data_IF_455525825075
#
_entry.id   IF_455525825075
#
_cell.length_a   1.000
_cell.length_b   1.000
_cell.length_c   1.000
_cell.angle_alpha   90.00
_cell.angle_beta   90.00
_cell.angle_gamma   90.00
#
_symmetry.space_group_name_H-M   'P 1'
#
loop_
_entity.id
_entity.type
_entity.pdbx_description
1 polymer ?
#
# COMPACT_ATOMS: atom_id res chain seq x y z
N UNK A 1 -19.55 9.90 -15.54
CA UNK A 1 -19.86 11.22 -14.85
C UNK A 1 -18.84 11.43 -13.64
N UNK A 2 -19.58 11.47 -12.45
CA UNK A 2 -19.12 11.52 -11.26
C UNK A 2 -17.56 11.02 -11.10
N UNK A 3 -16.80 9.49 -11.80
CA UNK A 3 -15.34 9.16 -12.02
C UNK A 3 -15.09 10.60 -12.70
N UNK A 4 -14.86 10.75 -13.81
CA UNK A 4 -14.29 11.87 -14.89
C UNK A 4 -14.18 12.99 -14.08
N UNK A 5 -15.30 13.38 -13.27
CA UNK A 5 -15.02 14.87 -12.45
C UNK A 5 -13.60 14.65 -10.94
N UNK A 6 -13.94 13.85 -10.88
CA UNK A 6 -12.68 13.22 -9.76
C UNK A 6 -11.96 13.01 -10.66
N UNK A 7 -11.37 12.36 -11.51
CA UNK A 7 -10.34 11.92 -12.21
C UNK A 7 -9.81 13.31 -13.28
N UNK A 8 -10.23 14.27 -13.50
CA UNK A 8 -10.23 15.72 -13.90
C UNK A 8 -9.54 16.61 -12.65
N UNK A 9 -10.19 16.54 -11.79
CA UNK A 9 -9.48 17.34 -10.72
C UNK A 9 -8.25 16.16 -9.99
N UNK A 10 -8.00 15.60 -10.02
CA UNK A 10 -7.07 15.29 -9.03
C UNK A 10 -5.76 14.87 -10.28
N UNK A 11 -5.80 14.71 -11.40
CA UNK A 11 -5.18 14.80 -12.79
C UNK A 11 -4.08 16.04 -12.57
N UNK A 12 -4.98 16.84 -12.44
CA UNK A 12 -4.24 18.48 -12.19
C UNK A 12 -3.26 18.74 -10.93
N UNK A 13 -3.61 18.00 -9.71
CA UNK A 13 -2.14 18.19 -8.64
C UNK A 13 -1.36 16.62 -8.41
N UNK A 14 -1.61 15.51 -9.22
CA UNK A 14 -0.37 14.57 -9.63
C UNK A 14 0.66 15.27 -9.76
N UNK A 15 0.89 15.94 -10.44
CA UNK A 15 2.58 16.15 -11.14
C UNK A 15 3.28 17.08 -9.84
N UNK A 16 2.42 18.25 -8.98
CA UNK A 16 3.20 18.49 -8.07
C UNK A 16 2.63 17.95 -6.59
N UNK A 17 2.13 17.50 -6.37
CA UNK A 17 1.81 16.79 -5.18
C UNK A 17 2.33 14.86 -5.22
N UNK A 18 1.54 14.65 -5.91
CA UNK A 18 1.95 12.66 -5.75
C UNK A 18 3.45 12.50 -6.15
N UNK A 19 3.28 11.27 -5.19
CA UNK A 19 5.07 10.83 -5.77
C UNK A 19 5.58 10.52 -6.90
N UNK A 20 7.09 10.28 -7.29
CA UNK A 20 7.28 9.90 -8.56
C UNK A 20 7.01 8.44 -8.78
N UNK A 21 6.44 7.42 -7.73
CA UNK A 21 5.94 6.67 -8.16
C UNK A 21 4.40 6.30 -9.12
N UNK A 22 3.85 7.05 -8.28
CA UNK A 22 2.32 7.33 -8.70
C UNK A 22 2.78 8.02 -9.89
N UNK A 23 3.16 9.01 -10.53
CA UNK A 23 3.49 9.74 -11.50
C UNK A 23 4.30 8.80 -12.59
N UNK A 24 4.70 7.94 -12.18
CA UNK A 24 5.63 7.10 -13.29
C UNK A 24 4.37 5.73 -13.54
N UNK A 25 3.88 5.85 -12.69
CA UNK A 25 2.83 4.17 -13.37
C UNK A 25 1.24 4.71 -13.69
N UNK A 26 1.19 5.92 -13.26
CA UNK A 26 -0.20 6.38 -13.57
C UNK A 26 -0.32 6.77 -15.35
N UNK A 27 0.25 6.96 -15.91
CA UNK A 27 0.40 7.13 -17.49
C UNK A 27 0.60 5.61 -17.84
N UNK A 28 0.65 4.91 -17.33
CA UNK A 28 0.49 3.22 -17.78
C UNK A 28 -0.73 2.45 -17.50
N UNK A 29 -1.15 3.16 -16.13
CA UNK A 29 -2.44 2.60 -16.35
C UNK A 29 -3.88 3.45 -17.60
N UNK A 30 -3.37 4.16 -17.32
CA UNK A 30 -3.77 4.86 -18.59
C UNK A 30 -4.01 3.90 -20.26
N UNK A 31 -2.99 3.83 -20.60
CA UNK A 31 -2.27 3.58 -21.79
C UNK A 31 -2.89 1.88 -21.57
N UNK A 32 -2.65 1.02 -20.73
CA UNK A 32 -2.88 -0.16 -20.59
C UNK A 32 -4.32 -0.44 -19.93
N UNK A 33 -4.81 0.26 -18.93
CA UNK A 33 -5.95 -0.30 -18.29
C UNK A 33 -7.02 0.77 -17.92
N UNK A 34 -6.86 1.43 -19.30
CA UNK A 34 -8.21 2.14 -19.59
C UNK A 34 -8.73 3.17 -18.89
N UNK A 35 -7.68 4.28 -18.17
CA UNK A 35 -7.82 5.15 -16.97
C UNK A 35 -7.95 6.35 -17.90
N UNK A 36 -9.71 6.74 -17.97
CA UNK A 36 -9.57 7.97 -18.52
C UNK A 36 -11.36 8.56 -17.90
N UNK A 37 -10.97 9.88 -18.05
CA UNK A 37 -12.00 10.48 -17.66
C UNK A 37 -13.26 10.02 -18.22
N UNK A 38 -13.65 9.73 -19.37
CA UNK A 38 -15.09 9.00 -19.88
C UNK A 38 -14.75 7.52 -19.74
N UNK A 39 -14.04 7.04 -18.92
CA UNK A 39 -13.93 5.79 -18.71
C UNK A 39 -13.94 5.16 -16.76
N UNK A 40 -14.72 4.36 -16.62
CA UNK A 40 -14.34 4.05 -15.20
C UNK A 40 -13.94 2.46 -15.52
N UNK A 41 -12.06 2.00 -15.30
CA UNK A 41 -11.62 0.78 -15.66
C UNK A 41 -12.01 0.01 -14.83
N UNK A 42 -12.36 -1.64 -15.25
CA UNK A 42 -12.55 -3.01 -15.00
C UNK A 42 -11.45 -3.47 -13.63
N UNK A 43 -11.60 -3.71 -13.09
CA UNK A 43 -11.02 -4.52 -11.81
C UNK A 43 -10.01 -5.77 -12.24
N UNK A 44 -11.00 -6.68 -13.25
CA UNK A 44 -10.10 -7.53 -13.72
C UNK A 44 -8.71 -7.33 -14.61
N UNK A 45 -8.82 -5.90 -15.46
CA UNK A 45 -7.46 -5.00 -16.07
C UNK A 45 -6.61 -5.21 -15.35
N UNK A 46 -7.32 -4.24 -14.54
CA UNK A 46 -6.05 -3.59 -13.71
C UNK A 46 -5.37 -4.56 -12.73
N UNK A 47 -6.03 -5.99 -12.19
CA UNK A 47 -5.59 -7.01 -11.28
C UNK A 47 -4.42 -7.68 -12.04
N UNK A 48 -4.77 -7.69 -13.75
CA UNK A 48 -4.01 -8.36 -14.93
C UNK A 48 -2.73 -7.74 -14.51
N UNK A 49 -2.62 -6.05 -14.99
CA UNK A 49 -1.40 -5.40 -14.73
C UNK A 49 -1.22 -5.26 -13.70
N UNK A 50 -1.70 -5.38 -12.49
CA UNK A 50 -0.77 -5.42 -11.53
C UNK A 50 -0.09 -7.29 -11.00
N UNK A 51 -0.89 -8.14 -11.42
CA UNK A 51 0.28 -9.29 -11.30
C UNK A 51 1.37 -8.89 -12.21
N UNK A 52 1.22 -8.59 -13.33
CA UNK A 52 2.33 -8.71 -14.31
C UNK A 52 3.44 -7.39 -13.37
N UNK A 53 3.10 -7.27 -12.87
CA UNK A 53 4.06 -5.68 -12.74
C UNK A 53 4.95 -6.59 -11.47
N UNK A 54 3.86 -6.22 -10.18
CA UNK A 54 4.52 -6.79 -8.80
C UNK A 54 3.88 -8.00 -8.15
N UNK A 55 3.17 -8.83 -9.10
CA UNK A 55 2.36 -10.00 -8.03
C UNK A 55 1.25 -9.94 -7.32
N UNK A 56 0.46 -8.28 -7.40
CA UNK A 56 -0.41 -8.17 -6.55
C UNK A 56 -1.62 -8.14 -7.26
N UNK A 57 -2.86 -8.37 -6.96
CA UNK A 57 -4.14 -8.71 -7.46
C UNK A 57 -4.58 -8.20 -6.95
N UNK A 58 -6.19 -7.33 -7.62
CA UNK A 58 -7.81 -7.34 -7.11
C UNK A 58 -8.69 -7.86 -6.77
N UNK A 59 -8.85 -7.98 -6.08
CA UNK A 59 -10.34 -8.71 -5.40
C UNK A 59 -11.80 -8.31 -4.64
N UNK A 60 -12.78 -8.28 -5.82
CA UNK A 60 -13.89 -7.79 -5.37
C UNK A 60 -14.40 -7.77 -4.08
N UNK A 61 -14.59 -6.74 -3.31
CA UNK A 61 -15.27 -6.74 -1.96
C UNK A 61 -16.41 -6.32 -1.61
N UNK A 62 -17.29 -6.42 -1.19
CA UNK A 62 -18.70 -5.51 -0.80
C UNK A 62 -18.96 -4.51 -0.04
N UNK A 63 -17.51 -4.25 0.54
CA UNK A 63 -17.50 -3.11 1.54
C UNK A 63 -16.16 -3.22 2.41
N UNK A 64 -16.25 -2.96 4.05
CA UNK A 64 -15.57 -2.94 5.11
C UNK A 64 -15.11 -4.23 5.63
N UNK A 65 -14.00 -4.72 5.47
CA UNK A 65 -13.92 -6.04 5.97
C UNK A 65 -12.89 -5.73 7.45
N UNK A 66 -12.91 -7.36 8.19
CA UNK A 66 -12.11 -6.49 9.61
C UNK A 66 -10.71 -6.00 9.10
N UNK A 67 -10.14 -5.57 9.66
CA UNK A 67 -8.79 -5.13 10.17
C UNK A 67 -7.98 -6.32 9.57
N UNK A 68 -8.29 -7.25 10.16
CA UNK A 68 -7.34 -8.47 10.09
C UNK A 68 -7.83 -9.22 8.60
N UNK A 69 -9.33 -9.53 8.55
CA UNK A 69 -9.09 -10.04 7.31
C UNK A 69 -8.54 -9.15 5.76
N UNK A 70 -8.56 -7.84 6.13
CA UNK A 70 -8.00 -7.07 5.25
C UNK A 70 -6.83 -6.95 5.04
N UNK A 71 -5.94 -7.11 6.22
CA UNK A 71 -4.29 -6.82 6.30
C UNK A 71 -3.73 -8.10 5.42
N UNK A 72 -4.82 -9.55 5.99
CA UNK A 72 -4.22 -11.24 5.79
C UNK A 72 -4.63 -10.86 4.65
N UNK A 73 -5.22 -10.71 3.79
CA UNK A 73 -5.07 -10.37 2.11
C UNK A 73 -4.01 -9.40 1.82
N UNK A 74 -3.33 -8.57 1.96
CA UNK A 74 -2.23 -7.81 1.85
C UNK A 74 -0.78 -9.09 1.90
N UNK A 75 -0.69 -9.64 2.62
CA UNK A 75 -0.02 -10.87 2.69
C UNK A 75 0.18 -11.91 1.68
N UNK A 76 -0.68 -12.03 0.91
CA UNK A 76 -0.59 -12.78 -0.18
C UNK A 76 -0.67 -12.15 -1.78
N UNK A 77 -0.61 -10.89 -1.35
CA UNK A 77 -0.65 -9.58 -2.46
C UNK A 77 -1.96 -9.23 -2.90
N UNK A 78 -3.33 -9.45 -2.32
CA UNK A 78 -4.54 -9.67 -2.43
C UNK A 78 -4.69 -8.27 -2.22
N UNK A 79 -5.00 -7.45 -2.71
CA UNK A 79 -6.41 -5.61 -2.80
C UNK A 79 -7.57 -6.18 -2.54
N UNK A 80 -8.40 -5.86 -1.22
CA UNK A 80 -9.85 -6.17 -1.35
C UNK A 80 -10.28 -4.55 -1.92
N UNK A 81 -11.03 -4.68 -3.22
CA UNK A 81 -11.27 -3.61 -4.08
C UNK A 81 -12.70 -3.30 -4.12
N UNK A 82 -13.49 -2.39 -3.47
CA UNK A 82 -14.98 -2.29 -3.99
C UNK A 82 -15.32 -2.36 -5.17
N UNK A 83 -16.14 -2.12 -6.00
CA UNK A 83 -16.75 -1.87 -7.30
C UNK A 83 -17.66 -0.68 -7.40
N UNK A 84 -18.75 -0.19 -6.22
CA UNK A 84 -19.57 0.78 -5.98
C UNK A 84 -18.84 2.34 -6.50
N UNK A 85 -19.53 2.93 -6.67
CA UNK A 85 -19.55 4.89 -7.32
C UNK A 85 -20.01 5.69 -6.01
N UNK A 86 -19.09 6.77 -5.77
CA UNK A 86 -19.89 7.60 -4.64
C UNK A 86 -20.79 8.11 -5.54
N UNK A 87 -21.80 8.66 -4.30
CA UNK A 87 -23.09 9.32 -4.94
C UNK A 87 -22.71 10.24 -5.65
N UNK A 88 -23.03 10.86 -7.21
CA UNK A 88 -22.60 12.34 -7.44
C UNK A 88 -22.88 13.55 -6.81
N UNK A 89 -24.24 13.66 -6.17
CA UNK A 89 -24.28 15.11 -5.26
C UNK A 89 -22.98 15.55 -4.78
N UNK A 90 -21.80 14.99 -4.14
CA UNK A 90 -20.76 15.59 -3.74
C UNK A 90 -19.40 14.18 -4.08
N UNK A 91 -19.03 14.48 -5.71
CA UNK A 91 -18.25 13.63 -6.35
C UNK A 91 -17.04 13.72 -5.87
N UNK A 92 -16.38 15.23 -5.44
CA UNK A 92 -15.14 15.66 -4.40
C UNK A 92 -14.84 14.87 -3.09
N UNK A 93 -15.99 14.21 -2.84
CA UNK A 93 -16.00 13.95 -1.03
C UNK A 93 -16.63 12.41 -1.06
N UNK A 94 -16.03 11.58 -0.04
CA UNK A 94 -16.74 10.42 0.29
C UNK A 94 -16.46 10.07 1.33
N UNK A 95 -16.67 9.46 2.68
CA UNK A 95 -16.54 8.80 3.96
C UNK A 95 -16.03 7.59 2.97
N UNK A 96 -16.68 6.93 2.24
CA UNK A 96 -15.71 5.12 2.50
C UNK A 96 -15.44 5.06 0.66
N UNK A 97 -14.39 4.19 1.22
CA UNK A 97 -13.76 4.04 -0.24
C UNK A 97 -14.60 3.18 -1.45
N UNK A 98 -14.84 4.33 -2.02
CA UNK A 98 -15.68 3.60 -3.61
C UNK A 98 -14.35 3.20 -4.61
N UNK A 99 -14.65 2.63 -5.40
CA UNK A 99 -14.20 2.23 -6.80
C UNK A 99 -13.23 3.77 -7.23
N UNK A 100 -13.10 5.16 -7.30
CA UNK A 100 -12.68 6.42 -7.49
C UNK A 100 -11.37 5.99 -6.17
N UNK A 101 -11.41 5.43 -5.07
CA UNK A 101 -10.59 5.63 -4.35
C UNK A 101 -8.90 4.54 -4.67
N UNK A 102 -10.11 3.33 -4.47
CA UNK A 102 -9.40 2.07 -4.70
C UNK A 102 -8.33 2.25 -6.38
N UNK A 103 -8.94 2.64 -7.89
CA UNK A 103 -8.45 2.67 -8.49
C UNK A 103 -7.32 4.02 -8.38
N UNK A 104 -7.66 5.02 -8.19
CA UNK A 104 -6.63 6.22 -8.10
C UNK A 104 -5.74 6.66 -7.31
N UNK A 105 -6.49 5.74 -6.09
CA UNK A 105 -5.24 6.27 -4.82
C UNK A 105 -4.36 5.16 -4.86
N UNK A 106 -5.14 3.75 -4.57
CA UNK A 106 -4.40 2.72 -4.03
C UNK A 106 -3.47 2.03 -5.37
N UNK A 107 -4.07 1.50 -6.26
CA UNK A 107 -3.94 0.98 -7.62
C UNK A 107 -2.62 1.01 -7.79
N UNK A 108 -2.38 2.07 -8.31
CA UNK A 108 -1.18 3.19 -8.78
C UNK A 108 -0.02 2.34 -8.41
N UNK A 109 0.40 2.38 -7.11
CA UNK A 109 0.98 2.44 -6.03
C UNK A 109 1.48 1.04 -6.00
N UNK A 110 0.22 -0.02 -5.90
CA UNK A 110 0.41 -1.43 -6.11
C UNK A 110 1.49 -1.98 -6.79
N UNK A 111 1.52 -1.42 -8.24
CA UNK A 111 2.36 -1.95 -9.82
C UNK A 111 3.93 -1.27 -9.07
N UNK A 112 4.42 -0.60 -7.68
CA UNK A 112 5.39 0.10 -7.60
C UNK A 112 6.23 -1.41 -6.94
N UNK A 113 7.28 -2.30 -7.54
CA UNK A 113 8.07 -3.44 -6.64
C UNK A 113 8.09 -2.71 -4.72
N UNK A 114 8.83 -1.82 -4.69
CA UNK A 114 9.42 -1.08 -3.41
C UNK A 114 7.93 -1.10 -2.24
N UNK A 115 7.17 -0.41 -3.17
CA UNK A 115 5.53 -0.16 -2.27
C UNK A 115 4.40 -1.68 -1.72
N UNK A 116 5.12 -2.40 -3.24
CA UNK A 116 4.15 -3.71 -2.94
C UNK A 116 4.69 -4.54 -2.12
N UNK A 117 5.83 -4.64 -1.88
CA UNK A 117 6.80 -5.35 -0.38
C UNK A 117 6.32 -4.61 0.54
N UNK A 118 6.18 -3.27 0.66
CA UNK A 118 6.18 -2.92 2.19
C UNK A 118 4.59 -3.32 2.64
N UNK A 119 3.68 -2.85 1.55
CA UNK A 119 2.01 -3.68 1.56
C UNK A 119 2.15 -4.70 2.08
N UNK A 120 2.86 -5.84 1.21
CA UNK A 120 2.77 -6.83 2.06
C UNK A 120 3.62 -7.38 3.01
N UNK A 121 4.33 -6.50 3.45
CA UNK A 121 5.02 -7.03 4.86
C UNK A 121 4.29 -6.63 6.20
N UNK A 122 3.74 -5.22 5.85
CA UNK A 122 2.48 -5.20 7.04
C UNK A 122 1.49 -5.87 6.64
N UNK A 123 0.82 -6.52 5.64
CA UNK A 123 0.29 -8.15 5.78
C UNK A 123 0.87 -9.39 6.45
N UNK A 124 2.06 -9.58 5.97
CA UNK A 124 2.87 -10.62 6.78
C UNK A 124 3.22 -10.85 8.12
N UNK A 125 3.55 -9.53 8.78
CA UNK A 125 3.36 -8.81 9.98
C UNK A 125 2.18 -9.35 10.96
N UNK A 126 0.77 -9.26 10.20
CA UNK A 126 -0.38 -9.26 11.04
C UNK A 126 -0.64 -10.74 11.07
N UNK A 127 -0.25 -11.89 9.94
CA UNK A 127 -0.70 -13.01 10.26
C UNK A 127 -0.35 -13.90 11.51
N UNK A 128 -1.13 -14.43 12.47
CA UNK A 128 -1.00 -14.86 14.16
C UNK A 128 -0.84 -14.16 15.09
N UNK A 129 -0.86 -12.69 14.53
CA UNK A 129 -0.35 -11.36 15.77
C UNK A 129 -1.97 -11.25 16.83
N UNK A 130 -1.28 -11.08 17.97
CA UNK A 130 -2.56 -10.59 18.62
C UNK A 130 -3.24 -9.31 18.23
N UNK A 131 -4.76 -9.12 18.79
CA UNK A 131 -5.77 -8.59 18.21
C UNK A 131 -5.05 -6.79 18.48
N UNK A 132 -4.78 -6.30 20.26
CA UNK A 132 -3.96 -5.15 20.05
C UNK A 132 -2.55 -5.18 19.13
N UNK A 133 -2.33 -6.15 18.57
CA UNK A 133 -0.94 -5.43 17.65
C UNK A 133 -1.56 -5.72 16.01
N UNK A 134 -2.94 -6.39 15.37
CA UNK A 134 -3.56 -5.89 14.36
C UNK A 134 -4.07 -4.36 14.84
N UNK A 135 -4.76 -3.96 15.69
CA UNK A 135 -4.78 -2.14 15.66
C UNK A 135 -4.12 -1.90 15.47
N UNK A 136 -2.36 -1.84 16.14
CA UNK A 136 -1.35 -0.89 15.75
C UNK A 136 -0.92 -1.16 14.47
N UNK A 137 -1.21 -2.13 13.96
CA UNK A 137 -0.72 -2.87 12.21
C UNK A 137 -1.99 -1.60 11.42
N UNK A 138 -2.94 -2.03 11.79
CA UNK A 138 -4.17 -1.48 10.74
C UNK A 138 -3.77 0.05 11.11
N UNK A 139 -3.38 1.19 12.21
CA UNK A 139 -2.98 2.37 12.10
C UNK A 139 -1.66 2.46 11.49
N UNK A 140 -0.64 1.92 11.24
CA UNK A 140 0.53 1.88 10.61
C UNK A 140 0.03 1.83 9.03
N UNK A 141 -1.08 0.85 9.04
CA UNK A 141 -1.42 0.88 7.60
C UNK A 141 -2.24 2.27 7.40
N UNK A 142 -3.16 2.89 8.27
CA UNK A 142 -3.79 4.10 7.88
C UNK A 142 -2.66 5.34 7.73
N UNK A 143 -1.88 5.35 8.30
CA UNK A 143 -0.41 6.68 8.51
C UNK A 143 0.57 6.07 7.51
N UNK A 144 0.22 5.39 6.46
CA UNK A 144 0.90 5.08 5.51
C UNK A 144 0.67 4.78 4.09
N UNK A 145 -0.05 3.33 3.40
CA UNK A 145 -0.60 2.92 2.50
C UNK A 145 -2.09 4.16 2.64
N UNK A 146 -2.94 4.69 3.37
CA UNK A 146 -3.94 5.53 3.05
C UNK A 146 -3.28 6.99 3.69
N UNK A 147 -2.71 7.48 3.97
CA UNK A 147 -2.46 8.82 4.28
C UNK A 147 -0.90 9.66 4.85
N UNK A 148 0.06 8.31 4.18
CA UNK A 148 1.17 8.52 4.06
C UNK A 148 2.09 9.71 3.05
N UNK A 149 3.28 10.45 3.78
CA UNK A 149 3.87 11.25 3.09
C UNK A 149 5.13 10.76 3.01
N UNK A 150 5.70 10.85 1.69
CA UNK A 150 6.95 10.62 1.41
C UNK A 150 8.20 11.50 1.08
N UNK A 151 9.39 11.94 1.41
CA UNK A 151 10.82 12.77 1.34
C UNK A 151 10.90 12.16 -0.12
N UNK A 152 11.21 12.86 -0.81
CA UNK A 152 11.81 12.75 -2.76
C UNK A 152 12.62 14.08 -2.82
N UNK A 153 13.76 13.79 -2.97
CA UNK A 153 14.66 15.29 -3.46
C UNK A 153 14.51 16.68 -2.49
N UNK A 154 14.28 16.21 -1.32
CA UNK A 154 13.90 17.33 -0.38
C UNK A 154 12.84 17.87 -0.15
N UNK A 155 12.14 17.74 -0.97
CA UNK A 155 10.70 17.92 -1.02
C UNK A 155 9.49 16.83 -0.56
N UNK A 156 8.47 16.87 -0.01
CA UNK A 156 7.42 16.30 0.52
C UNK A 156 6.45 15.79 -0.83
N UNK A 157 5.98 14.96 -0.65
CA UNK A 157 5.19 14.20 -1.41
C UNK A 157 3.99 13.21 -1.14
N UNK A 158 3.16 13.21 -1.51
CA UNK A 158 1.91 12.52 -0.91
C UNK A 158 1.85 10.87 -1.75
N UNK A 159 2.19 9.77 -1.06
CA UNK A 159 1.82 8.32 -1.58
C UNK A 159 0.49 7.81 -0.98
N UNK A 160 -0.49 8.53 -0.10
CA UNK A 160 -1.57 7.86 0.83
C UNK A 160 -3.07 7.78 -0.23
N UNK A 161 -3.34 6.51 -0.49
CA UNK A 161 -4.37 6.49 -1.16
C UNK A 161 -5.51 7.43 -1.13
N UNK A 162 -5.70 7.99 0.58
CA UNK A 162 -6.80 8.35 1.03
C UNK A 162 -6.85 9.80 0.41
N UNK A 163 -5.08 10.20 0.52
CA UNK A 163 -4.47 11.71 -0.38
C UNK A 163 -5.01 11.91 -1.72
N UNK A 164 -4.35 10.54 -2.41
CA UNK A 164 -3.87 10.69 -3.93
C UNK A 164 -5.55 10.19 -4.62
N UNK A 165 -6.80 10.27 -3.43
CA UNK A 165 -8.27 9.99 -4.50
C UNK A 165 -9.25 11.39 -3.71
N UNK A 166 -8.62 12.28 -2.69
CA UNK A 166 -9.13 13.19 -2.33
C UNK A 166 -8.78 14.56 -2.37
N UNK A 167 -9.33 15.19 -2.94
CA UNK A 167 -8.73 16.54 -3.80
C UNK A 167 -8.31 18.01 -3.08
N UNK A 168 -9.24 17.90 -2.16
CA UNK A 168 -8.77 18.99 -0.94
C UNK A 168 -7.68 18.01 0.45
N UNK A 169 -7.96 17.22 0.31
CA UNK A 169 -7.18 16.34 1.34
C UNK A 169 -5.76 16.35 0.86
N UNK A 170 -5.59 16.23 -0.36
CA UNK A 170 -3.97 16.34 -1.01
C UNK A 170 -3.47 17.56 -1.54
N UNK A 171 -4.04 19.33 -1.51
CA UNK A 171 -3.37 20.17 -0.80
C UNK A 171 -3.28 20.41 0.51
N UNK A 172 -4.23 19.80 1.09
CA UNK A 172 -3.73 20.31 2.76
C UNK A 172 -2.72 19.59 3.24
N UNK A 173 -2.18 18.89 2.99
CA UNK A 173 -1.85 17.47 3.11
C UNK A 173 -0.32 18.73 3.31
N UNK A 174 0.00 18.97 2.09
CA UNK A 174 1.11 19.81 1.43
C UNK A 174 1.35 21.52 2.07
N UNK A 175 0.20 21.76 2.43
CA UNK A 175 -0.36 23.01 3.02
C UNK A 175 0.70 23.68 3.64
N UNK A 176 1.74 22.57 4.77
CA UNK A 176 2.27 23.49 5.78
C UNK A 176 1.59 23.71 7.27
N UNK A 177 0.36 23.20 6.89
CA UNK A 177 -0.71 23.12 8.27
C UNK A 177 -1.21 21.87 9.28
N UNK A 178 -0.46 20.99 8.40
CA UNK A 178 -0.84 19.87 9.20
C UNK A 178 0.52 19.40 9.82
N UNK A 179 1.12 18.57 10.89
CA UNK A 179 2.22 18.45 11.68
C UNK A 179 2.78 16.86 11.12
N UNK A 180 3.82 17.36 10.81
CA UNK A 180 4.71 16.05 10.02
C UNK A 180 5.26 15.26 11.05
N UNK A 181 5.58 13.45 11.34
CA UNK A 181 6.15 13.22 11.77
C UNK A 181 6.94 12.51 11.25
N UNK A 182 8.48 12.09 11.99
CA UNK A 182 8.60 11.00 10.61
C UNK A 182 8.14 9.36 11.33
N UNK A 183 7.98 8.30 10.26
CA UNK A 183 6.99 7.32 10.31
C UNK A 183 8.30 6.11 11.14
N UNK A 184 7.55 6.02 12.34
CA UNK A 184 8.30 4.91 13.62
C UNK A 184 6.97 3.87 13.60
N UNK A 185 6.79 3.05 12.98
CA UNK A 185 6.04 1.60 13.54
C UNK A 185 5.64 1.77 14.92
N UNK A 186 6.30 1.39 15.93
CA UNK A 186 6.41 1.57 17.31
C UNK A 186 5.24 3.00 18.33
N UNK A 187 5.48 4.21 17.85
CA UNK A 187 4.76 5.35 17.82
C UNK A 187 3.62 5.28 17.14
N UNK A 188 3.84 5.45 15.33
CA UNK A 188 2.72 5.62 14.64
C UNK A 188 1.68 4.78 15.20
N UNK A 189 1.62 3.45 15.72
CA UNK A 189 0.65 2.59 15.78
C UNK A 189 -0.23 2.71 16.74
N UNK A 190 0.04 3.58 17.43
CA UNK A 190 -0.44 4.36 18.77
C UNK A 190 -1.07 5.85 18.79
N UNK A 191 -0.76 6.12 17.46
CA UNK A 191 -1.38 7.43 17.17
C UNK A 191 -3.08 7.34 17.02
N UNK A 192 -3.93 7.84 17.77
CA UNK A 192 -5.72 8.22 17.08
C UNK A 192 -5.72 9.25 16.24
N UNK A 193 -7.00 9.10 15.65
CA UNK A 193 -6.81 9.64 14.27
C UNK A 193 -8.42 10.02 14.03
N UNK A 194 -8.65 11.16 13.30
CA UNK A 194 -10.50 11.64 12.96
C UNK A 194 -10.45 10.38 11.47
N UNK A 195 -11.36 10.44 11.72
CA UNK A 195 -11.93 9.51 10.25
C UNK A 195 -12.96 10.47 9.45
N UNK A 196 -13.64 11.36 9.53
CA UNK A 196 -14.40 12.50 9.54
C UNK A 196 -14.17 13.24 9.15
N UNK A 197 -12.76 14.06 9.19
CA UNK A 197 -11.74 15.36 9.00
C UNK A 197 -10.53 14.76 8.45
N UNK A 198 -9.81 16.10 8.04
CA UNK A 198 -8.32 16.23 7.50
C UNK A 198 -7.69 15.60 8.76
N UNK A 199 -6.48 14.87 8.43
CA UNK A 199 -5.93 14.56 9.55
C UNK A 199 -5.07 15.69 10.13
N UNK A 200 -4.99 15.86 11.54
CA UNK A 200 -4.20 16.79 11.89
C UNK A 200 -2.41 16.53 11.61
N UNK A 201 -2.18 15.52 12.01
CA UNK A 201 -1.00 14.39 12.12
C UNK A 201 -0.70 13.58 10.89
N UNK A 202 0.58 13.76 9.85
CA UNK A 202 0.83 13.03 8.62
C UNK A 202 2.54 12.32 9.49
N UNK A 203 2.55 11.34 8.89
CA UNK A 203 3.92 10.24 9.01
C UNK A 203 4.54 10.02 7.74
N UNK A 204 5.61 10.91 7.70
CA UNK A 204 6.82 10.82 6.52
C UNK A 204 7.56 9.65 6.67
N UNK A 205 7.25 8.89 5.40
CA UNK A 205 8.92 8.00 5.10
C UNK A 205 9.46 8.03 4.15
N UNK A 206 10.83 8.54 4.50
CA UNK A 206 12.24 8.61 3.84
C UNK A 206 12.30 7.95 2.38
N UNK A 207 11.99 6.19 2.14
CA UNK A 207 11.82 5.98 1.31
C UNK A 207 10.94 4.61 1.44
N UNK A 208 10.24 3.76 0.20
CA UNK A 208 9.45 2.64 0.72
C UNK A 208 10.23 1.53 1.20
N UNK A 209 11.83 1.65 0.88
CA UNK A 209 12.59 0.45 1.40
C UNK A 209 12.81 0.75 2.64
N UNK A 210 12.91 1.61 2.98
CA UNK A 210 12.91 2.10 4.58
C UNK A 210 11.55 1.66 5.42
N UNK A 211 10.95 2.55 4.99
CA UNK A 211 9.51 2.16 5.79
C UNK A 211 9.04 0.22 5.93
N UNK A 212 9.48 -0.20 4.42
CA UNK A 212 9.52 -1.62 4.58
C UNK A 212 9.99 -2.35 5.65
N UNK A 213 11.70 -1.45 5.98
CA UNK A 213 12.34 -2.31 6.62
C UNK A 213 11.68 -2.13 8.38
N UNK A 214 11.64 -0.85 8.66
CA UNK A 214 10.87 -0.53 9.86
C UNK A 214 10.12 -0.98 10.45
N UNK A 215 8.67 -1.37 9.28
CA UNK A 215 7.89 -2.57 9.52
C UNK A 215 8.74 -3.98 10.11
N UNK A 216 9.23 -4.61 9.18
CA UNK A 216 9.85 -5.13 9.48
C UNK A 216 10.39 -5.82 11.53
N UNK A 217 11.16 -4.03 11.16
CA UNK A 217 11.73 -4.62 13.04
C UNK A 217 11.10 -4.62 13.57
N UNK A 218 9.69 -3.56 13.42
CA UNK A 218 8.26 -3.82 14.24
C UNK A 218 7.87 -5.42 14.47
N UNK A 219 7.95 -5.99 13.69
CA UNK A 219 7.12 -7.39 13.00
C UNK A 219 7.96 -8.37 13.69
N UNK A 220 9.41 -8.22 14.19
CA UNK A 220 10.24 -9.08 15.22
C UNK A 220 9.91 -8.38 16.70
N UNK A 221 9.14 -7.58 17.00
CA UNK A 221 8.67 -7.57 18.86
C UNK A 221 7.13 -8.18 18.49
N UNK A 222 6.59 -8.59 17.91
CA UNK A 222 4.60 -9.20 18.14
C UNK A 222 4.92 -10.48 18.69
N UNK A 223 4.30 -10.53 19.36
CA UNK A 223 4.48 -12.08 20.56
C UNK A 223 3.76 -13.01 19.49
N UNK A 224 4.75 -13.97 18.61
CA UNK A 224 3.88 -14.82 18.07
C UNK A 224 4.98 -15.95 18.31
N UNK A 225 4.44 -17.37 18.57
CA UNK A 225 5.39 -19.06 18.39
C UNK A 225 6.48 -19.11 17.01
N UNK A 226 6.00 -18.20 15.87
CA UNK A 226 6.61 -18.64 14.41
C UNK A 226 6.74 -17.47 14.08
N UNK A 227 7.59 -18.02 12.93
CA UNK A 227 7.70 -16.81 11.47
C UNK A 227 6.73 -16.98 10.30
N UNK A 228 6.41 -16.22 9.81
CA UNK A 228 6.15 -16.43 8.35
C UNK A 228 6.83 -15.91 7.17
N UNK A 229 7.19 -17.03 6.00
CA UNK A 229 7.32 -16.54 4.69
C UNK A 229 6.08 -16.77 3.79
N UNK A 230 6.60 -15.82 2.60
CA UNK A 230 5.40 -15.92 1.72
C UNK A 230 6.04 -17.05 0.72
N UNK A 231 5.57 -17.82 -0.22
CA UNK A 231 6.25 -18.31 -0.78
C UNK A 231 5.14 -17.81 -2.06
N UNK A 232 6.32 -17.23 -3.55
CA UNK A 232 5.96 -16.63 -4.73
C UNK A 232 5.16 -17.74 -5.30
N UNK A 233 5.83 -18.80 -5.69
CA UNK A 233 5.13 -19.79 -6.42
C UNK A 233 3.80 -20.68 -6.51
N UNK A 234 3.70 -20.63 -5.29
CA UNK A 234 2.67 -21.65 -4.58
C UNK A 234 1.66 -20.61 -4.01
N UNK A 235 1.50 -19.23 -4.01
CA UNK A 235 1.22 -18.22 -3.42
C UNK A 235 0.70 -18.64 -2.30
N UNK A 236 1.59 -19.15 -1.30
CA UNK A 236 1.25 -19.83 0.35
C UNK A 236 1.96 -19.10 1.26
N UNK A 237 1.59 -19.36 2.64
CA UNK A 237 2.51 -18.76 3.36
C UNK A 237 2.85 -20.23 4.53
N UNK A 238 4.31 -20.00 4.32
CA UNK A 238 4.92 -21.02 4.91
C UNK A 238 5.19 -20.80 6.34
N UNK A 239 4.99 -21.52 7.71
CA UNK A 239 5.28 -21.76 8.83
C UNK A 239 6.57 -22.38 8.99
N UNK A 240 7.82 -20.75 10.13
CA UNK A 240 9.15 -21.39 10.12
C UNK A 240 8.75 -21.60 11.47
N UNK A 241 8.80 -22.70 12.06
CA UNK A 241 8.63 -23.23 13.62
C UNK A 241 9.09 -24.61 13.90
N UNK A 242 9.95 -25.00 13.02
CA UNK A 242 10.74 -26.52 12.73
C UNK A 242 12.28 -26.23 12.34
N UNK A 243 13.14 -27.09 12.96
CA UNK A 243 14.38 -27.03 12.35
C UNK A 243 14.72 -27.54 10.68
N UNK A 244 13.58 -28.42 10.42
CA UNK A 244 13.59 -28.66 8.94
C UNK A 244 12.94 -27.49 7.96
N UNK A 245 11.76 -26.69 8.66
CA UNK A 245 11.74 -25.84 8.12
C UNK A 245 13.18 -24.26 7.83
N UNK A 246 13.57 -24.18 8.75
CA UNK A 246 15.09 -23.67 8.76
C UNK A 246 15.99 -23.91 8.24
N UNK A 247 16.06 -25.20 7.78
CA UNK A 247 17.19 -25.90 7.02
C UNK A 247 17.17 -25.66 5.34
N UNK A 248 15.66 -25.82 5.45
CA UNK A 248 15.14 -25.26 4.13
C UNK A 248 15.08 -24.37 3.46
N UNK A 249 14.88 -23.55 4.81
CA UNK A 249 15.06 -21.62 4.58
C UNK A 249 16.62 -21.20 3.69
N UNK A 250 17.31 -22.10 4.92
CA UNK A 250 18.65 -22.18 4.35
C UNK A 250 19.74 -22.12 3.53
N UNK A 251 18.85 -23.35 2.84
CA UNK A 251 19.30 -23.97 1.63
C UNK A 251 18.61 -23.27 0.20
N UNK A 252 17.64 -22.76 0.69
CA UNK A 252 17.50 -21.26 -0.81
C UNK A 252 18.13 -20.54 -0.48
N UNK A 253 18.18 -19.93 0.64
CA UNK A 253 19.01 -18.92 0.71
C UNK A 253 20.83 -18.62 0.08
N UNK A 254 21.44 -19.94 0.42
CA UNK A 254 22.19 -20.52 0.28
C UNK A 254 22.41 -20.49 -1.72
N UNK A 255 21.28 -21.07 -2.08
CA UNK A 255 21.23 -20.88 -3.83
C UNK A 255 21.16 -19.90 -4.41
N UNK A 256 20.49 -18.49 -3.63
CA UNK A 256 20.02 -17.57 -4.48
C UNK A 256 21.65 -16.49 -4.25
N UNK A 257 22.60 -17.10 -2.92
CA UNK A 257 23.89 -16.48 -3.06
C UNK A 257 24.66 -16.94 -3.30
N UNK A 258 24.92 -18.31 -4.10
CA UNK A 258 25.51 -18.77 -5.00
C UNK A 258 25.08 -18.29 -6.50
N UNK A 259 24.18 -18.18 -7.21
CA UNK A 259 23.67 -17.39 -7.97
C UNK A 259 24.29 -15.87 -8.14
N UNK A 260 24.14 -15.01 -7.21
CA UNK A 260 24.75 -13.83 -6.73
C UNK A 260 25.85 -13.61 -7.19
N UNK A 261 26.73 -14.73 -6.44
CA UNK A 261 28.16 -14.92 -6.49
C UNK A 261 28.63 -15.40 -8.06
N UNK A 262 28.00 -16.17 -8.63
CA UNK A 262 28.10 -16.57 -10.36
C UNK A 262 27.92 -15.08 -10.75
N UNK A 263 27.10 -14.51 -10.80
CA UNK A 263 26.72 -13.39 -11.52
C UNK A 263 27.73 -12.26 -11.52
N UNK A 264 28.64 -11.98 -10.30
CA UNK A 264 29.09 -11.06 -9.83
C UNK A 264 30.39 -11.15 -10.70
N UNK A 265 30.93 -12.91 -11.08
CA UNK A 265 32.01 -13.29 -11.40
C UNK A 265 32.21 -13.01 -13.08
N UNK A 266 30.81 -12.96 -13.60
CA UNK A 266 31.13 -12.29 -15.51
C UNK A 266 30.93 -11.13 -15.57
N UNK A 267 30.36 -10.11 -14.23
CA UNK A 267 30.56 -8.52 -14.85
C UNK A 267 31.98 -8.19 -14.45
#
# INVERSE_FOLDING_TARGET
KTWGTVFHELTKLYKTHACREHNHIFPLLMENCGYREDNVPQLEDVSNFLRDCTGFSLRPVAGLLSSRDFLAGLAFRVFHSTQYIRHPSQPLYTPEPDICHELLGHAPLFADPSFARFSQEIGLASLGAPDDYIEKLATCYWFTVEFGICKQDGQLKAYGAGLLSSFGELEYCLSGKPEMKPFEPAVTGEQKYPITQYQPVYYVAESFQNAQKKVREYALSIPRPFTVRYNPYTQSVEIVDTNIQVQNLAQDIQSDMTLLADALKKI
#
